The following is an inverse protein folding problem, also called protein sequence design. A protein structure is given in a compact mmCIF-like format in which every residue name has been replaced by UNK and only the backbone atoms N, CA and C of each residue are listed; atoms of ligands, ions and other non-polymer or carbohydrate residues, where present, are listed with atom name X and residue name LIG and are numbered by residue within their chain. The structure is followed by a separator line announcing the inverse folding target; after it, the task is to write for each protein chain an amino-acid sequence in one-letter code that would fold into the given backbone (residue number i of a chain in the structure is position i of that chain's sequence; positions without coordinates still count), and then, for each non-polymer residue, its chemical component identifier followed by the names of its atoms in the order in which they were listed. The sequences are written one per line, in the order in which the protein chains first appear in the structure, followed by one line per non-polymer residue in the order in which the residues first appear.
data_IF_740740972742
#
_entry.id   IF_740740972742
#
_cell.length_a   1.000
_cell.length_b   1.000
_cell.length_c   1.000
_cell.angle_alpha   90.00
_cell.angle_beta   90.00
_cell.angle_gamma   90.00
#
_symmetry.space_group_name_H-M   'P 1'
#
loop_
_entity.id
_entity.type
_entity.pdbx_description
1 polymer ?
#
# COMPACT_ATOMS: atom_id res chain seq x y z
N UNK A 1 30.96 10.44 -23.18
CA UNK A 1 30.78 11.69 -21.93
C UNK A 1 30.05 11.35 -20.62
N UNK A 2 30.70 10.50 -19.76
CA UNK A 2 30.64 9.63 -18.69
C UNK A 2 29.82 10.80 -17.76
N UNK A 3 28.09 10.48 -17.42
CA UNK A 3 27.68 11.76 -16.28
C UNK A 3 28.68 11.19 -14.67
N UNK A 4 28.45 12.36 -14.00
CA UNK A 4 30.07 12.28 -12.70
C UNK A 4 28.74 11.56 -11.83
N UNK A 5 29.33 10.12 -11.40
CA UNK A 5 28.10 9.60 -10.33
C UNK A 5 28.03 10.46 -8.94
N UNK A 6 26.59 10.46 -8.95
CA UNK A 6 26.42 10.83 -7.49
C UNK A 6 27.60 10.16 -6.59
N UNK A 7 27.80 11.19 -5.46
CA UNK A 7 28.64 10.92 -4.61
C UNK A 7 27.45 10.39 -3.30
N UNK A 8 27.46 9.05 -2.86
CA UNK A 8 26.67 8.36 -2.09
C UNK A 8 26.99 8.67 -0.20
N UNK A 9 26.32 9.32 0.22
CA UNK A 9 26.94 9.32 1.60
C UNK A 9 26.72 7.86 2.15
N UNK A 10 28.25 7.29 2.58
CA UNK A 10 28.22 6.23 3.08
C UNK A 10 27.15 5.27 3.74
N UNK A 11 25.81 4.66 2.75
CA UNK A 11 25.08 4.12 3.67
C UNK A 11 25.19 2.74 4.67
N UNK A 12 25.17 2.46 5.69
CA UNK A 12 26.31 1.43 5.92
C UNK A 12 25.27 0.06 5.67
N UNK A 13 25.68 -1.03 5.02
CA UNK A 13 25.88 -1.99 4.57
C UNK A 13 24.62 -2.80 5.40
N UNK A 14 24.26 -2.87 6.31
CA UNK A 14 24.22 -3.17 7.66
C UNK A 14 22.90 -3.08 8.58
N UNK A 15 22.36 -1.86 7.84
CA UNK A 15 20.83 -1.54 8.34
C UNK A 15 19.57 -2.14 7.45
N UNK A 16 18.62 -2.22 8.49
CA UNK A 16 17.67 -3.08 8.01
C UNK A 16 16.50 -2.45 7.15
N UNK A 17 16.37 -2.89 5.62
CA UNK A 17 15.67 -2.57 4.47
C UNK A 17 15.23 -1.67 4.82
N UNK A 18 14.00 -1.83 5.67
CA UNK A 18 12.89 -0.68 5.70
C UNK A 18 13.78 0.50 5.98
N UNK A 19 14.61 0.64 6.97
CA UNK A 19 15.32 2.19 7.32
C UNK A 19 16.10 2.69 5.94
N UNK A 20 16.57 1.92 5.16
CA UNK A 20 17.75 2.37 4.18
C UNK A 20 16.53 3.14 3.18
N UNK A 21 15.45 2.08 2.41
CA UNK A 21 14.62 2.27 1.67
C UNK A 21 13.59 3.58 2.25
N UNK A 22 13.42 3.87 3.23
CA UNK A 22 12.99 5.31 4.16
C UNK A 22 13.19 6.63 3.97
N UNK A 23 14.72 6.25 4.43
CA UNK A 23 15.98 7.47 4.29
C UNK A 23 16.01 7.85 2.69
N UNK A 24 15.98 7.05 1.81
CA UNK A 24 16.31 7.29 0.10
C UNK A 24 14.60 7.98 -0.20
N UNK A 25 13.30 7.49 0.21
CA UNK A 25 12.19 8.19 0.18
C UNK A 25 12.55 9.65 0.85
N UNK A 26 13.04 9.97 2.18
CA UNK A 26 13.21 10.74 2.51
C UNK A 26 14.22 12.03 1.50
N UNK A 27 14.66 11.44 1.21
CA UNK A 27 15.93 12.43 0.65
C UNK A 27 15.58 12.66 -0.92
N UNK A 28 14.65 11.84 -1.64
CA UNK A 28 13.98 12.32 -2.98
C UNK A 28 12.97 13.38 -2.62
N UNK A 29 12.04 13.49 -1.37
CA UNK A 29 11.35 14.07 -0.92
C UNK A 29 11.36 15.62 -0.74
N UNK A 30 12.65 16.09 -0.96
CA UNK A 30 13.03 17.57 -0.98
C UNK A 30 12.56 18.51 -1.88
N UNK A 31 11.74 18.22 -2.86
CA UNK A 31 10.61 18.95 -3.31
C UNK A 31 9.24 18.98 -3.18
N UNK A 32 9.06 19.53 -2.19
CA UNK A 32 7.61 19.45 -1.09
C UNK A 32 6.86 20.56 -1.77
N UNK A 33 7.19 21.02 -3.12
CA UNK A 33 5.69 21.21 -4.04
C UNK A 33 5.06 19.78 -4.57
N UNK A 34 5.27 18.81 -4.70
CA UNK A 34 4.91 17.70 -5.35
C UNK A 34 3.91 17.22 -4.58
N UNK A 35 4.42 16.76 -3.47
CA UNK A 35 3.78 16.05 -2.52
C UNK A 35 2.35 16.70 -2.03
N UNK A 36 2.22 17.88 -1.34
CA UNK A 36 0.81 18.97 -1.03
C UNK A 36 0.12 19.24 -2.23
N UNK A 37 0.56 18.66 -4.05
CA UNK A 37 0.02 19.24 -5.16
C UNK A 37 -1.07 18.17 -5.38
N UNK A 38 0.25 16.42 -5.24
CA UNK A 38 -0.40 15.26 -5.06
C UNK A 38 -1.63 15.18 -4.74
N UNK A 39 -1.95 15.54 -3.03
CA UNK A 39 -3.16 15.57 -2.14
C UNK A 39 -3.93 16.40 -2.36
N UNK A 40 -3.64 17.62 -3.55
CA UNK A 40 -4.85 18.44 -3.84
C UNK A 40 -5.26 17.66 -4.99
N UNK A 41 -4.70 17.47 -5.79
CA UNK A 41 -5.37 16.57 -7.05
C UNK A 41 -6.22 15.72 -6.88
N UNK A 42 -6.02 14.51 -5.43
CA UNK A 42 -6.66 13.47 -4.96
C UNK A 42 -8.05 14.09 -4.47
N UNK A 43 -7.70 15.13 -4.00
CA UNK A 43 -9.12 16.08 -3.22
C UNK A 43 -10.15 16.68 -4.24
N UNK A 44 -9.17 17.27 -5.42
CA UNK A 44 -10.29 17.67 -6.45
C UNK A 44 -11.11 16.71 -7.53
N UNK A 45 -10.27 15.21 -7.67
CA UNK A 45 -11.35 14.53 -7.88
C UNK A 45 -12.75 14.10 -7.32
N UNK A 46 -12.31 14.06 -6.34
CA UNK A 46 -13.52 13.53 -5.38
C UNK A 46 -14.46 14.83 -4.81
N UNK A 47 -14.95 16.04 -5.69
CA UNK A 47 -15.29 17.04 -5.38
C UNK A 47 -17.00 17.34 -6.26
N UNK A 48 -17.31 16.42 -6.97
CA UNK A 48 -18.73 16.16 -6.93
C UNK A 48 -19.72 15.39 -6.78
N UNK A 49 -20.18 15.96 -5.40
CA UNK A 49 -21.57 15.25 -4.73
C UNK A 49 -21.17 14.74 -3.12
N UNK A 50 -21.86 16.00 -2.33
CA UNK A 50 -22.34 15.52 -1.22
C UNK A 50 -21.76 14.57 -0.16
N UNK A 51 -21.09 15.01 1.38
CA UNK A 51 -21.23 14.51 2.35
C UNK A 51 -20.74 13.24 2.76
N UNK A 52 -19.55 13.71 2.67
CA UNK A 52 -18.99 12.44 4.49
C UNK A 52 -17.43 13.21 4.71
N UNK A 53 -17.29 13.18 5.86
CA UNK A 53 -16.11 13.61 6.85
C UNK A 53 -14.79 13.14 6.79
N UNK A 54 -15.01 12.10 5.78
CA UNK A 54 -13.86 11.24 5.51
C UNK A 54 -12.66 11.02 4.76
N UNK A 55 -11.46 12.32 4.68
CA UNK A 55 -10.34 12.03 4.35
C UNK A 55 -9.46 12.32 4.56
N UNK A 56 -8.49 12.08 5.74
CA UNK A 56 -6.96 12.07 5.36
C UNK A 56 -6.01 11.36 6.87
N UNK A 57 -6.31 10.24 6.75
CA UNK A 57 -6.00 9.85 8.02
C UNK A 57 -5.47 8.34 8.04
N UNK A 58 -4.28 8.01 7.18
CA UNK A 58 -2.79 7.82 7.38
C UNK A 58 -2.51 9.06 8.46
N UNK A 59 -1.73 8.84 9.34
CA UNK A 59 -1.20 9.90 10.13
C UNK A 59 -2.05 10.68 10.91
N UNK A 60 -2.69 9.82 12.41
CA UNK A 60 -3.51 10.85 13.44
C UNK A 60 -2.09 11.46 14.53
N UNK A 61 -0.86 10.85 13.75
CA UNK A 61 0.54 11.80 14.05
C UNK A 61 0.76 12.90 13.07
N UNK A 62 -0.62 12.88 12.30
CA UNK A 62 -0.18 14.22 11.39
C UNK A 62 -0.12 15.32 11.80
N UNK A 63 -0.72 15.87 13.13
CA UNK A 63 -1.09 17.41 13.21
C UNK A 63 0.15 18.09 13.69
N UNK A 64 1.12 17.41 13.60
CA UNK A 64 2.85 18.31 13.76
C UNK A 64 2.93 18.35 12.01
N UNK A 65 3.14 16.91 11.27
CA UNK A 65 3.92 17.09 10.42
C UNK A 65 3.32 17.87 9.11
N UNK A 66 1.86 17.65 9.28
CA UNK A 66 1.12 17.64 8.29
C UNK A 66 0.70 19.74 8.22
N UNK A 67 0.80 20.11 9.77
CA UNK A 67 0.47 21.58 10.26
C UNK A 67 1.87 22.45 9.44
N UNK A 68 3.15 21.56 9.91
CA UNK A 68 4.23 22.46 9.15
C UNK A 68 4.67 21.73 7.28
N UNK A 69 4.36 21.37 6.87
CA UNK A 69 4.25 20.76 5.69
C UNK A 69 3.35 21.70 4.76
N UNK A 70 2.20 21.99 5.46
CA UNK A 70 1.39 22.68 4.95
C UNK A 70 1.78 24.21 4.50
N UNK A 71 2.45 24.50 5.90
CA UNK A 71 3.04 26.17 6.23
C UNK A 71 4.37 26.48 5.41
N UNK A 72 4.56 25.57 4.15
CA UNK A 72 6.16 25.79 3.69
C UNK A 72 7.25 25.92 4.47
N UNK A 73 7.56 26.06 5.58
CA UNK A 73 8.52 26.16 6.43
C UNK A 73 9.34 24.78 7.05
N UNK A 74 9.70 23.94 5.84
CA UNK A 74 10.70 22.75 6.46
C UNK A 74 11.12 22.45 4.95
N UNK A 75 12.28 23.40 4.96
CA UNK A 75 13.84 23.56 3.53
C UNK A 75 14.16 21.85 4.04
N UNK A 76 14.71 21.45 2.39
CA UNK A 76 14.98 19.83 2.94
C UNK A 76 16.08 19.66 4.18
N UNK A 77 16.83 19.97 4.65
CA UNK A 77 17.25 19.91 5.96
C UNK A 77 16.48 19.52 7.30
N UNK A 78 15.81 20.34 7.53
CA UNK A 78 14.78 20.18 8.72
C UNK A 78 13.95 19.02 8.27
N UNK A 79 13.30 18.92 6.92
CA UNK A 79 12.00 17.96 7.00
C UNK A 79 13.35 16.29 6.89
N UNK A 80 14.22 16.33 6.13
CA UNK A 80 14.71 15.01 6.14
C UNK A 80 15.28 14.85 7.52
N UNK A 81 15.69 16.03 8.85
CA UNK A 81 15.96 15.58 10.13
C UNK A 81 14.64 15.15 10.90
N UNK A 82 13.55 15.71 10.56
CA UNK A 82 12.08 14.93 11.16
C UNK A 82 12.12 13.79 10.78
N UNK A 83 12.41 13.31 9.36
CA UNK A 83 11.54 12.01 8.49
C UNK A 83 13.23 10.86 9.35
N UNK A 84 14.09 10.77 9.54
CA UNK A 84 15.37 10.64 10.31
C UNK A 84 14.94 10.24 11.68
N UNK A 85 14.28 11.07 12.81
CA UNK A 85 14.08 10.74 13.87
C UNK A 85 12.82 10.30 14.12
N UNK A 86 12.05 10.08 13.22
CA UNK A 86 10.50 9.86 13.01
C UNK A 86 10.89 8.08 12.04
N UNK A 87 12.08 8.03 11.94
CA UNK A 87 12.67 6.62 11.26
C UNK A 87 12.95 5.58 12.80
N UNK A 88 13.89 6.70 13.53
CA UNK A 88 14.98 5.97 14.20
C UNK A 88 14.32 5.78 15.36
N UNK A 89 12.63 6.62 15.94
CA UNK A 89 11.99 6.34 16.58
C UNK A 89 11.29 4.97 16.93
N UNK A 90 11.53 4.22 17.89
CA UNK A 90 11.26 2.64 18.24
C UNK A 90 9.44 2.60 18.21
N UNK A 91 9.44 3.81 18.91
CA UNK A 91 7.68 3.78 19.09
C UNK A 91 6.62 4.01 17.41
N UNK A 92 7.50 3.67 16.16
CA UNK A 92 6.56 3.66 14.97
C UNK A 92 6.08 2.38 14.65
N UNK A 93 4.97 1.81 14.81
CA UNK A 93 4.08 0.78 14.61
C UNK A 93 5.32 0.55 13.11
N UNK A 94 5.19 -0.85 12.71
CA UNK A 94 5.82 -1.59 11.59
C UNK A 94 4.86 -1.16 10.28
N UNK A 95 3.34 -1.54 10.57
CA UNK A 95 2.40 -1.18 9.70
C UNK A 95 2.11 0.75 9.15
N UNK A 96 2.96 1.14 10.48
CA UNK A 96 3.36 2.85 9.45
C UNK A 96 4.15 2.92 8.83
N UNK A 97 5.24 2.27 9.10
CA UNK A 97 6.38 2.35 8.37
C UNK A 97 6.12 1.67 6.66
N UNK A 98 5.56 0.75 6.76
CA UNK A 98 4.98 0.26 5.52
C UNK A 98 3.76 0.86 5.03
N UNK A 99 3.08 1.82 5.39
CA UNK A 99 2.06 2.71 4.88
C UNK A 99 2.94 3.77 4.29
N UNK A 100 3.95 3.89 4.80
CA UNK A 100 4.60 5.73 4.46
C UNK A 100 5.34 5.38 2.90
N UNK A 101 6.02 3.92 3.21
CA UNK A 101 6.74 3.41 2.42
C UNK A 101 5.45 3.32 0.55
N UNK A 102 4.58 2.72 1.16
CA UNK A 102 3.51 2.01 0.14
C UNK A 102 2.73 3.22 -0.33
N UNK A 103 2.22 3.97 0.60
CA UNK A 103 1.50 5.26 0.45
C UNK A 103 2.20 6.17 -0.45
N UNK A 104 3.69 6.33 -0.45
CA UNK A 104 4.36 7.48 -1.36
C UNK A 104 4.50 6.55 -3.02
N UNK A 105 4.28 5.20 -2.52
CA UNK A 105 4.54 4.55 -4.47
C UNK A 105 3.10 4.95 -4.67
N UNK A 106 2.03 5.06 -3.96
CA UNK A 106 0.36 5.15 -4.31
C UNK A 106 0.56 6.69 -5.07
N UNK A 107 0.96 7.38 -4.16
CA UNK A 107 0.49 9.43 -4.41
C UNK A 107 1.54 9.35 -5.28
N UNK A 108 2.63 8.67 -5.76
CA UNK A 108 3.95 9.65 -6.33
C UNK A 108 4.32 8.48 -7.70
N UNK A 109 3.36 8.24 -8.55
CA UNK A 109 3.93 7.55 -9.74
C UNK A 109 5.41 7.34 -9.68
N UNK A 110 6.39 8.47 -9.72
CA UNK A 110 7.24 9.03 -10.31
C UNK A 110 8.90 8.32 -9.11
N UNK A 111 8.23 8.11 -8.05
CA UNK A 111 8.87 7.08 -7.42
C UNK A 111 8.62 5.72 -6.60
N UNK A 112 7.54 4.92 -8.01
CA UNK A 112 7.70 3.34 -7.76
C UNK A 112 8.94 2.85 -8.71
N UNK A 113 9.20 2.95 -9.36
CA UNK A 113 10.51 2.49 -9.68
C UNK A 113 11.78 2.25 -9.05
N UNK A 114 11.91 3.71 -8.14
CA UNK A 114 12.87 3.90 -7.05
C UNK A 114 13.02 3.36 -6.03
N UNK A 115 11.50 3.07 -5.60
CA UNK A 115 11.01 2.00 -4.68
C UNK A 115 11.36 0.74 -4.76
N UNK A 116 10.89 0.35 -5.83
CA UNK A 116 11.43 -1.49 -6.31
C UNK A 116 13.02 -1.56 -6.22
N UNK A 117 13.53 -0.37 -7.20
CA UNK A 117 15.08 -0.52 -7.34
C UNK A 117 15.54 -0.89 -5.95
N UNK A 118 15.03 -0.37 -5.17
CA UNK A 118 15.60 -0.29 -3.79
C UNK A 118 15.61 -1.23 -3.00
N UNK A 119 14.31 -1.77 -2.79
CA UNK A 119 14.03 -3.25 -2.24
C UNK A 119 14.74 -4.26 -3.15
N UNK A 120 14.90 -4.18 -4.29
CA UNK A 120 15.60 -5.24 -5.00
C UNK A 120 17.18 -5.09 -5.17
N UNK A 121 17.71 -3.67 -4.66
CA UNK A 121 19.32 -3.89 -3.98
C UNK A 121 19.41 -4.12 -2.63
N UNK A 122 18.11 -4.03 -1.92
CA UNK A 122 18.31 -4.56 -0.71
C UNK A 122 18.44 -6.17 -0.06
N UNK A 123 17.54 -6.70 -1.61
CA UNK A 123 17.51 -8.17 -1.12
C UNK A 123 18.71 -9.11 -1.76
N UNK A 124 19.04 -8.03 -2.56
CA UNK A 124 20.66 -8.54 -3.60
C UNK A 124 21.63 -8.89 -2.14
N UNK A 125 22.22 -9.82 -2.36
CA UNK A 125 23.34 -10.34 -1.53
C UNK A 125 23.32 -10.10 -0.30
N UNK A 126 21.89 -9.53 0.27
CA UNK A 126 22.04 -9.25 2.00
C UNK A 126 22.38 -10.77 2.80
N UNK A 127 23.06 -11.04 3.68
CA UNK A 127 23.63 -11.74 4.30
C UNK A 127 22.53 -12.15 5.36
N UNK A 128 21.88 -11.40 5.97
CA UNK A 128 20.63 -11.19 7.28
C UNK A 128 19.31 -11.80 6.81
N UNK A 129 19.54 -13.33 6.89
CA UNK A 129 17.50 -14.12 6.37
C UNK A 129 16.45 -13.01 7.44
N UNK A 130 16.71 -12.32 8.73
CA UNK A 130 15.48 -11.76 9.11
C UNK A 130 15.37 -10.25 8.26
N UNK A 131 16.83 -10.08 7.76
CA UNK A 131 16.21 -8.86 6.47
C UNK A 131 16.13 -8.48 5.19
N UNK A 132 16.30 -10.37 4.78
CA UNK A 132 15.59 -10.79 3.37
C UNK A 132 13.92 -11.12 3.86
N UNK A 133 13.32 -11.57 4.84
CA UNK A 133 12.55 -12.38 4.94
C UNK A 133 11.45 -10.75 4.98
N UNK A 134 12.05 -9.80 6.21
CA UNK A 134 11.01 -8.32 5.79
C UNK A 134 11.30 -7.70 4.57
N UNK A 135 12.60 -7.74 3.48
CA UNK A 135 12.44 -7.09 2.12
C UNK A 135 11.18 -7.78 0.96
N UNK A 136 11.45 -9.12 1.16
CA UNK A 136 10.21 -10.31 0.86
C UNK A 136 8.86 -9.89 1.03
N UNK A 137 8.57 -9.46 2.53
CA UNK A 137 7.40 -9.49 3.08
C UNK A 137 7.05 -7.91 2.20
N UNK A 138 8.00 -6.92 1.98
CA UNK A 138 7.53 -5.83 1.38
C UNK A 138 7.54 -5.56 0.21
N UNK A 139 8.29 -6.20 -0.40
CA UNK A 139 8.29 -6.46 -1.90
C UNK A 139 6.53 -6.82 -2.43
N UNK A 140 6.24 -7.99 -1.50
CA UNK A 140 5.03 -8.34 -2.01
C UNK A 140 3.86 -7.61 -1.59
N UNK A 141 4.09 -6.51 -0.68
CA UNK A 141 3.33 -5.77 -0.22
C UNK A 141 3.48 -4.73 -1.26
N UNK A 142 4.22 -4.54 -2.26
CA UNK A 142 4.11 -3.27 -2.90
C UNK A 142 3.47 -3.61 -4.07
N UNK A 143 4.06 -4.99 -5.03
CA UNK A 143 3.47 -5.50 -5.48
C UNK A 143 2.00 -5.75 -5.84
N UNK A 144 1.29 -6.41 -4.68
CA UNK A 144 0.03 -5.86 -4.50
C UNK A 144 -0.93 -4.21 -4.59
N UNK A 145 0.05 -3.38 -4.00
CA UNK A 145 -0.61 -1.78 -4.72
C UNK A 145 -0.08 -1.25 -5.27
N UNK A 146 0.71 -1.32 -6.32
CA UNK A 146 1.13 -0.74 -7.28
C UNK A 146 2.17 -1.44 -8.11
N UNK A 147 1.54 -1.56 -9.53
CA UNK A 147 2.73 -1.58 -10.42
C UNK A 147 4.11 -0.75 -10.93
N UNK A 148 5.29 -1.19 -10.89
CA UNK A 148 6.35 -0.13 -11.48
C UNK A 148 5.62 0.60 -12.93
N UNK A 149 6.97 0.87 -13.64
CA UNK A 149 6.87 1.64 -14.80
C UNK A 149 6.81 0.07 -15.98
N UNK A 150 6.44 0.56 -17.15
CA UNK A 150 6.05 -0.74 -18.12
C UNK A 150 7.51 -0.66 -18.83
N UNK A 151 8.57 0.05 -18.55
CA UNK A 151 9.80 -0.37 -18.79
C UNK A 151 10.74 -0.98 -17.02
N UNK A 152 10.02 -1.40 -16.41
CA UNK A 152 10.86 -1.74 -15.30
C UNK A 152 10.24 -2.87 -15.06
N UNK A 153 8.86 -3.55 -15.36
CA UNK A 153 8.46 -4.52 -15.42
C UNK A 153 8.93 -5.72 -15.92
N UNK A 154 9.53 -6.16 -16.75
CA UNK A 154 10.13 -7.20 -17.43
C UNK A 154 11.47 -7.65 -16.42
N UNK A 155 12.45 -6.54 -16.20
CA UNK A 155 13.31 -6.51 -15.31
C UNK A 155 12.68 -7.30 -13.66
N UNK A 156 11.50 -6.41 -13.11
CA UNK A 156 11.13 -7.22 -11.38
C UNK A 156 10.61 -8.39 -12.03
N UNK A 157 10.06 -9.12 -12.96
CA UNK A 157 9.64 -10.28 -12.90
C UNK A 157 10.60 -11.27 -12.89
N UNK A 158 11.69 -10.78 -14.26
CA UNK A 158 12.89 -11.61 -13.67
C UNK A 158 13.62 -11.72 -12.31
N UNK A 159 13.75 -10.77 -11.72
CA UNK A 159 13.78 -10.35 -10.40
C UNK A 159 13.49 -11.15 -9.11
N UNK A 160 11.65 -11.29 -9.52
CA UNK A 160 10.97 -11.89 -8.67
C UNK A 160 10.65 -13.38 -8.95
N UNK A 161 10.96 -13.89 -10.09
CA UNK A 161 11.66 -15.33 -10.36
C UNK A 161 12.52 -16.45 -9.81
N UNK A 162 13.71 -15.44 -9.54
CA UNK A 162 15.09 -15.58 -9.00
C UNK A 162 14.47 -15.99 -7.40
N UNK A 163 13.28 -15.28 -6.99
CA UNK A 163 13.20 -15.02 -5.60
C UNK A 163 13.00 -16.47 -4.83
N UNK A 164 12.84 -16.42 -3.11
CA UNK A 164 12.90 -17.49 -2.84
C UNK A 164 11.11 -18.04 -2.86
N UNK A 165 11.52 -19.29 -2.71
CA UNK A 165 9.90 -19.83 -2.27
C UNK A 165 9.25 -20.07 -0.63
N UNK A 166 8.11 -19.26 -0.54
CA UNK A 166 6.75 -18.88 -1.45
C UNK A 166 6.68 -17.78 -2.15
N UNK A 167 7.71 -16.67 -1.96
CA UNK A 167 7.70 -15.21 -2.23
C UNK A 167 7.95 -15.06 -4.02
N UNK A 168 8.18 -15.92 -4.71
CA UNK A 168 8.46 -15.65 -6.38
C UNK A 168 7.42 -15.87 -7.02
N UNK A 169 6.30 -16.89 -6.82
CA UNK A 169 5.19 -17.38 -7.19
C UNK A 169 4.34 -16.25 -6.85
N UNK A 170 4.15 -16.05 -5.31
CA UNK A 170 3.19 -14.93 -4.59
C UNK A 170 3.52 -13.96 -5.40
N UNK A 171 4.29 -12.97 -5.34
CA UNK A 171 4.84 -11.42 -5.71
C UNK A 171 4.35 -11.91 -7.43
N UNK A 172 4.78 -12.74 -8.64
CA UNK A 172 4.49 -12.73 -9.75
C UNK A 172 2.93 -12.88 -9.97
N UNK A 173 2.35 -13.55 -9.30
CA UNK A 173 0.91 -13.43 -9.41
C UNK A 173 0.40 -12.24 -8.78
N UNK A 174 0.37 -11.91 -7.87
CA UNK A 174 0.27 -10.08 -7.45
C UNK A 174 0.32 -9.24 -8.31
N UNK A 175 1.72 -9.19 -9.10
CA UNK A 175 2.36 -7.98 -9.95
C UNK A 175 1.33 -8.28 -10.66
N UNK A 176 0.74 -9.56 -11.64
CA UNK A 176 -0.25 -9.92 -12.62
C UNK A 176 -1.46 -9.04 -12.34
N UNK A 177 -1.59 -9.26 -11.03
CA UNK A 177 -2.77 -9.05 -10.90
C UNK A 177 -3.13 -7.17 -10.47
N UNK A 178 -2.14 -7.25 -10.21
CA UNK A 178 -2.40 -5.09 -9.73
C UNK A 178 -2.15 -4.41 -11.33
N UNK A 179 -1.29 -5.31 -12.17
CA UNK A 179 -1.45 -4.65 -13.88
C UNK A 179 -2.17 -4.83 -14.37
N UNK A 180 -3.32 -5.89 -14.20
CA UNK A 180 -4.65 -5.93 -14.72
C UNK A 180 -5.74 -5.04 -14.09
N UNK A 181 -5.60 -5.01 -12.33
CA UNK A 181 -7.29 -4.20 -11.79
C UNK A 181 -6.30 -2.98 -11.66
N UNK A 182 -5.22 -2.73 -11.85
CA UNK A 182 -4.70 -1.08 -11.64
C UNK A 182 -4.41 -1.09 -10.14
N UNK A 183 -3.99 0.44 -9.75
CA UNK A 183 -3.04 0.93 -8.83
C UNK A 183 -3.80 1.27 -7.54
N UNK A 184 -3.67 0.38 -6.57
CA UNK A 184 -4.52 0.76 -5.07
C UNK A 184 -4.81 2.31 -4.76
N UNK A 185 -5.64 3.00 -4.38
CA UNK A 185 -5.39 4.11 -3.50
C UNK A 185 -4.98 4.23 -2.17
N UNK A 186 -5.21 3.01 -1.15
CA UNK A 186 -5.53 3.04 -0.04
C UNK A 186 -3.60 1.73 0.46
N UNK A 187 -3.08 2.02 1.18
CA UNK A 187 -2.00 1.39 1.52
C UNK A 187 -2.39 -0.06 2.10
N UNK A 188 -1.54 -1.23 2.07
CA UNK A 188 -2.06 -2.14 2.90
C UNK A 188 -2.74 -2.31 4.04
N UNK A 189 -3.71 -3.61 4.10
CA UNK A 189 -4.49 -3.57 5.47
C UNK A 189 -3.73 -3.89 6.44
N UNK A 190 -4.41 -4.33 7.44
CA UNK A 190 -3.51 -5.01 8.55
C UNK A 190 -3.81 -6.35 8.25
N UNK A 191 -4.70 -6.83 7.91
CA UNK A 191 -4.88 -8.06 7.48
C UNK A 191 -4.23 -8.37 6.40
N UNK A 192 -4.16 -7.81 5.07
CA UNK A 192 -2.73 -8.18 4.23
C UNK A 192 -1.47 -8.40 4.56
N UNK A 193 -1.02 -7.47 5.65
CA UNK A 193 -0.01 -7.66 6.38
C UNK A 193 -0.05 -9.25 7.08
N UNK A 194 -0.86 -9.21 7.80
CA UNK A 194 -1.11 -10.75 8.72
C UNK A 194 -1.16 -11.95 7.20
N UNK A 195 -1.74 -11.76 6.03
CA UNK A 195 -1.47 -13.28 5.69
C UNK A 195 -0.15 -12.97 4.83
N UNK A 196 0.55 -12.03 4.88
CA UNK A 196 1.83 -12.03 4.05
C UNK A 196 2.69 -12.86 5.08
N UNK A 197 2.63 -12.50 6.52
CA UNK A 197 3.32 -12.75 7.44
C UNK A 197 2.93 -14.89 8.24
N UNK A 198 2.32 -14.68 8.08
CA UNK A 198 1.62 -16.09 8.46
C UNK A 198 2.09 -16.96 6.65
N UNK A 199 2.29 -16.30 5.37
CA UNK A 199 2.07 -16.89 4.15
C UNK A 199 0.75 -17.84 4.13
N UNK A 200 -0.45 -17.24 4.39
CA UNK A 200 -1.96 -17.80 4.52
C UNK A 200 -2.16 -17.32 2.81
N UNK A 201 -3.40 -17.86 2.37
CA UNK A 201 -3.92 -16.79 2.07
C UNK A 201 -5.31 -16.44 2.38
N UNK A 202 -5.71 -14.91 1.36
CA UNK A 202 -7.28 -14.36 2.26
C UNK A 202 -8.54 -14.91 1.79
N UNK A 203 -9.22 -14.93 2.46
CA UNK A 203 -10.91 -15.43 2.32
C UNK A 203 -11.85 -14.24 2.94
N UNK A 204 -12.46 -13.45 1.90
CA UNK A 204 -13.24 -12.66 2.57
C UNK A 204 -15.14 -13.53 2.74
N UNK A 205 -15.17 -13.00 4.03
CA UNK A 205 -16.59 -13.67 4.33
C UNK A 205 -17.50 -12.34 4.32
N UNK A 206 -18.34 -13.16 2.88
CA UNK A 206 -19.85 -12.44 2.29
C UNK A 206 -20.94 -12.89 2.91
N UNK A 207 -21.73 -12.07 3.51
CA UNK A 207 -22.91 -12.29 3.86
C UNK A 207 -24.14 -12.02 3.38
N UNK A 208 -25.49 -13.11 3.10
CA UNK A 208 -25.96 -13.38 2.15
C UNK A 208 -27.39 -12.49 2.85
N UNK A 209 -28.45 -11.99 1.71
CA UNK A 209 -29.64 -10.93 2.47
C UNK A 209 -30.73 -12.53 3.25
N UNK A 210 -30.14 -13.71 2.95
CA UNK A 210 -30.70 -14.75 3.57
C UNK A 210 -30.39 -15.97 4.45
N UNK A 211 -29.16 -14.66 5.00
CA UNK A 211 -28.59 -15.08 6.28
C UNK A 211 -27.16 -16.06 6.44
N UNK A 212 -26.95 -16.77 5.11
CA UNK A 212 -26.46 -17.24 4.95
C UNK A 212 -24.83 -16.98 4.83
N UNK A 213 -23.71 -17.05 5.02
CA UNK A 213 -22.36 -16.86 4.93
C UNK A 213 -21.25 -17.43 3.51
N UNK A 214 -20.86 -16.92 3.03
CA UNK A 214 -19.92 -17.16 1.52
C UNK A 214 -18.48 -17.27 2.19
N UNK A 215 -18.02 -17.80 2.22
CA UNK A 215 -15.75 -17.67 2.03
C UNK A 215 -15.33 -17.34 0.75
N UNK A 216 -15.26 -16.36 0.01
CA UNK A 216 -14.36 -15.93 -1.11
C UNK A 216 -13.04 -15.96 -1.00
N UNK A 217 -12.22 -16.40 -2.08
CA UNK A 217 -11.04 -16.16 -1.85
C UNK A 217 -10.28 -14.73 -2.78
N UNK A 218 -9.32 -14.19 -2.02
CA UNK A 218 -9.23 -12.44 -2.09
C UNK A 218 -7.25 -12.44 -2.34
N UNK A 219 -7.05 -11.68 -3.20
CA UNK A 219 -5.74 -11.45 -3.52
C UNK A 219 -6.04 -9.75 -3.02
N UNK A 220 -4.87 -9.23 -3.18
CA UNK A 220 -4.77 -7.55 -2.55
C UNK A 220 -4.87 -6.87 -3.80
N UNK A 221 -5.52 -7.09 -4.90
CA UNK A 221 -5.86 -6.72 -6.26
C UNK A 221 -7.17 -7.12 -6.55
N UNK A 222 -8.39 -7.63 -5.62
CA UNK A 222 -9.51 -7.86 -5.60
C UNK A 222 -10.72 -6.80 -5.79
N UNK A 223 -11.22 -6.68 -6.87
CA UNK A 223 -12.33 -5.60 -7.02
C UNK A 223 -13.58 -6.05 -6.75
N UNK A 224 -14.07 -5.27 -5.94
CA UNK A 224 -15.90 -5.46 -5.68
C UNK A 224 -16.28 -6.53 -6.86
N UNK A 225 -16.50 -5.91 -8.17
CA UNK A 225 -16.99 -6.35 -9.31
C UNK A 225 -16.40 -7.95 -9.73
N UNK A 226 -15.28 -8.48 -9.46
CA UNK A 226 -14.85 -9.58 -9.09
C UNK A 226 -15.40 -10.36 -8.09
N UNK A 227 -15.65 -10.00 -6.83
CA UNK A 227 -16.05 -10.49 -5.59
C UNK A 227 -17.60 -10.90 -6.07
N UNK A 228 -18.50 -9.94 -6.61
CA UNK A 228 -19.73 -10.30 -6.82
C UNK A 228 -19.99 -11.50 -7.88
N UNK A 229 -19.13 -11.22 -9.14
CA UNK A 229 -19.15 -12.16 -10.30
C UNK A 229 -18.64 -13.25 -9.34
N UNK A 230 -17.43 -14.06 -8.43
CA UNK A 230 -17.45 -14.63 -8.18
C UNK A 230 -18.44 -15.43 -7.07
N UNK A 231 -19.34 -14.80 -6.38
CA UNK A 231 -20.21 -15.02 -5.65
C UNK A 231 -21.68 -15.36 -6.65
N UNK A 232 -22.36 -15.05 -7.52
CA UNK A 232 -23.09 -14.86 -8.60
C UNK A 232 -23.23 -16.05 -8.78
N UNK A 233 -21.55 -16.64 -9.40
CA UNK A 233 -20.66 -17.95 -9.64
C UNK A 233 -21.19 -19.35 -8.70
N UNK A 234 -21.12 -18.75 -7.81
CA UNK A 234 -21.06 -20.02 -6.68
C UNK A 234 -22.38 -20.20 -6.40
N UNK A 235 -23.39 -19.52 -6.15
CA UNK A 235 -25.11 -19.46 -5.62
C UNK A 235 -25.76 -19.41 -7.15
N UNK A 236 -25.10 -19.36 -8.14
CA UNK A 236 -26.10 -20.07 -9.92
C UNK A 236 -27.15 -18.90 -10.18
N UNK A 237 -26.30 -17.75 -9.53
CA UNK A 237 -27.36 -16.37 -9.76
C UNK A 237 -27.42 -16.08 -11.34
N UNK A 238 -28.52 -16.40 -11.81
CA UNK A 238 -28.65 -16.29 -13.52
C UNK A 238 -28.19 -14.68 -14.17
N UNK A 239 -29.28 -13.61 -13.56
CA UNK A 239 -28.89 -12.28 -13.83
C UNK A 239 -28.10 -11.54 -12.73
N UNK A 240 -27.04 -11.05 -12.86
CA UNK A 240 -26.21 -10.28 -11.44
C UNK A 240 -26.23 -8.69 -11.63
N UNK A 241 -27.09 -8.33 -12.75
CA UNK A 241 -27.38 -6.51 -12.69
C UNK A 241 -28.01 -6.32 -11.30
N UNK A 242 -27.57 -5.18 -10.64
CA UNK A 242 -27.85 -4.27 -9.24
C UNK A 242 -27.38 -4.91 -8.50
N UNK A 243 -26.89 -6.04 -8.01
CA UNK A 243 -26.01 -6.33 -7.13
C UNK A 243 -24.94 -5.45 -6.92
N UNK A 244 -24.61 -5.43 -5.47
CA UNK A 244 -23.13 -4.71 -5.26
C UNK A 244 -23.17 -5.20 -3.51
N UNK A 245 -22.01 -4.97 -3.37
CA UNK A 245 -21.49 -5.39 -1.99
C UNK A 245 -21.65 -3.80 -0.96
N UNK A 246 -21.69 -4.48 0.18
CA UNK A 246 -21.41 -3.25 1.45
C UNK A 246 -20.97 -3.65 1.92
N UNK A 247 -20.07 -2.91 2.80
CA UNK A 247 -19.23 -2.65 4.18
C UNK A 247 -19.92 -2.11 5.35
N UNK A 248 -20.25 -3.16 6.15
CA UNK A 248 -20.37 -2.51 7.64
C UNK A 248 -19.87 -2.39 8.96
N UNK A 249 -19.38 -1.50 9.09
CA UNK A 249 -18.52 -1.20 9.86
C UNK A 249 -19.36 -0.14 11.43
N UNK A 250 -19.29 -0.47 12.56
CA UNK A 250 -19.86 0.20 14.03
C UNK A 250 -20.89 0.88 13.28
N UNK A 251 -21.76 -0.11 12.28
CA UNK A 251 -23.66 0.45 12.02
C UNK A 251 -23.39 1.43 10.73
N UNK A 252 -22.50 1.90 10.63
CA UNK A 252 -22.15 2.20 8.79
C UNK A 252 -21.83 1.47 8.27
N UNK A 253 -22.86 1.82 6.94
CA UNK A 253 -22.69 0.76 5.75
C UNK A 253 -22.02 1.98 5.00
N UNK A 254 -20.93 1.43 4.06
CA UNK A 254 -20.47 1.71 3.06
C UNK A 254 -21.12 0.65 1.88
N UNK A 255 -21.45 1.73 0.68
CA UNK A 255 -21.65 0.73 -0.24
C UNK A 255 -20.04 0.65 -1.17
N UNK A 256 -19.79 -0.35 -1.88
CA UNK A 256 -18.93 -0.52 -2.72
C UNK A 256 -19.84 -0.91 -4.30
N UNK A 257 -19.47 0.23 -5.09
CA UNK A 257 -20.02 0.33 -6.61
C UNK A 257 -19.51 -1.15 -7.32
N UNK A 258 -20.52 -1.67 -7.84
CA UNK A 258 -19.88 -2.97 -8.27
C UNK A 258 -19.00 -2.32 -9.79
N UNK A 259 -17.88 -1.89 -9.51
CA UNK A 259 -17.24 -1.47 -10.66
C UNK A 259 -15.27 -2.13 -10.05
N UNK A 260 -14.56 -0.81 -10.83
CA UNK A 260 -13.07 -1.28 -10.53
C UNK A 260 -12.43 -1.23 -8.96
N UNK A 261 -13.37 -0.88 -8.05
CA UNK A 261 -12.88 -0.24 -6.92
C UNK A 261 -12.24 -1.53 -5.68
N UNK A 262 -11.16 -1.45 -5.47
CA UNK A 262 -10.70 -2.43 -5.03
C UNK A 262 -11.23 -2.43 -3.04
N UNK A 263 -11.56 -4.11 -2.87
CA UNK A 263 -12.27 -4.38 -1.89
C UNK A 263 -11.29 -4.28 -0.11
N UNK A 264 -9.82 -4.09 -0.71
CA UNK A 264 -8.85 -4.13 0.08
C UNK A 264 -8.83 -2.15 0.65
N UNK A 265 -8.84 -1.68 -0.67
CA UNK A 265 -8.89 -0.21 0.03
C UNK A 265 -10.26 0.05 0.85
N UNK A 266 -11.08 -0.62 1.11
CA UNK A 266 -12.51 -0.24 1.75
C UNK A 266 -12.00 -0.41 3.05
N UNK A 267 -11.67 -2.28 2.98
CA UNK A 267 -11.27 -2.30 4.44
C UNK A 267 -10.33 -1.95 5.16
N UNK A 268 -9.21 -1.49 4.27
CA UNK A 268 -8.33 -0.55 4.92
C UNK A 268 -9.01 0.85 5.48
N UNK A 269 -9.47 1.66 4.80
CA UNK A 269 -10.27 2.54 5.08
C UNK A 269 -11.16 2.40 6.75
N UNK A 270 -11.67 1.43 7.00
CA UNK A 270 -12.62 0.99 7.54
C UNK A 270 -11.80 0.49 8.96
N UNK A 271 -10.42 0.19 8.70
CA UNK A 271 -9.26 -0.34 9.77
C UNK A 271 -8.93 1.36 10.27
N UNK A 272 -8.73 1.57 9.59
CA UNK A 272 -7.93 3.76 10.05
C UNK A 272 -9.55 4.27 10.79
N UNK A 273 -10.55 4.31 9.91
CA UNK A 273 -11.42 4.39 11.38
C UNK A 273 -12.04 4.05 12.15
N UNK A 274 -11.95 2.69 12.31
CA UNK A 274 -11.92 2.07 14.10
C UNK A 274 -10.74 2.59 14.67
N UNK A 275 -9.48 2.73 14.04
CA UNK A 275 -8.50 3.40 15.17
C UNK A 275 -8.80 4.43 15.21
N UNK A 276 -9.41 5.40 14.43
CA UNK A 276 -9.70 6.88 15.41
C UNK A 276 -10.96 6.83 16.31
N UNK A 277 -11.31 5.40 16.18
CA UNK A 277 -13.00 5.84 17.46
C UNK A 277 -12.12 4.77 18.03
N UNK A 278 -10.96 4.31 17.97
CA UNK A 278 -10.17 4.37 19.63
C UNK A 278 -10.21 2.02 19.69
N UNK A 279 -10.30 1.90 18.87
CA UNK A 279 -10.60 0.39 18.44
C UNK A 279 -9.25 -0.58 18.38
N UNK A 280 -9.39 -1.06 19.14
CA UNK A 280 -7.92 -1.61 18.39
C UNK A 280 -7.70 -2.72 17.40
N UNK A 281 -6.70 -2.35 16.44
CA UNK A 281 -6.57 -3.24 15.61
C UNK A 281 -6.47 -4.99 15.80
N UNK A 282 -6.56 -5.97 15.86
CA UNK A 282 -7.21 -7.37 16.36
C UNK A 282 -7.01 -7.79 14.98
#
# INVERSE_FOLDING_TARGET
GDLPEAQTAKVNANAPVMAILTATLSRNVTNASDYSQAIKLLKKENTMKDKNKLLDLSLASKNKLKKELSRGKLEGNALKSSYSQWLENTRSNILQKLHFIIGHGILRPELRDEIYCQVCKQLSGNPSTVSQARGWALMALCVGCFAPSPRLVPYLRSFLDQGPSPYNQFCRTRLQRTLQNGTRTQPPSWHELNAIRNQQSMTLAVNLCDGSTKYMEADSAITAQEICSQLSDHIGLQDRFGFSLFITVFGETIRLEAGSQHVMDAICRCEQDAAERGVAER
#
